data_IF_437939782740
#
_entry.id   IF_437939782740
#
_cell.length_a   1.000
_cell.length_b   1.000
_cell.length_c   1.000
_cell.angle_alpha   90.00
_cell.angle_beta   90.00
_cell.angle_gamma   90.00
#
_symmetry.space_group_name_H-M   'P 1'
#
loop_
_entity.id
_entity.type
_entity.pdbx_description
1 polymer ?
#
# COMPACT_ATOMS: atom_id res chain seq x y z
N UNK A 1 -60.90 10.65 -30.15
CA UNK A 1 -60.58 10.05 -28.68
C UNK A 1 -59.97 9.22 -28.51
N UNK A 2 -58.86 9.45 -27.12
CA UNK A 2 -58.44 8.71 -26.61
C UNK A 2 -57.59 7.28 -26.70
N UNK A 3 -56.31 7.24 -27.15
CA UNK A 3 -55.21 6.95 -26.08
C UNK A 3 -54.93 5.39 -25.72
N UNK A 4 -53.62 5.18 -26.55
CA UNK A 4 -52.38 4.35 -25.73
C UNK A 4 -52.80 2.74 -25.22
N UNK A 5 -51.88 1.93 -25.09
CA UNK A 5 -50.18 1.49 -25.73
C UNK A 5 -50.11 0.03 -25.75
N UNK A 6 -49.39 -0.44 -26.41
CA UNK A 6 -48.20 -1.12 -26.09
C UNK A 6 -47.70 -1.79 -24.72
N UNK A 7 -47.40 -2.96 -24.37
CA UNK A 7 -45.95 -3.26 -24.03
C UNK A 7 -45.92 -4.90 -24.51
N UNK A 8 -44.78 -5.28 -25.78
CA UNK A 8 -43.88 -6.04 -25.72
C UNK A 8 -43.80 -6.96 -24.38
N UNK A 9 -43.85 -8.19 -24.62
CA UNK A 9 -42.88 -9.02 -23.57
C UNK A 9 -41.58 -9.53 -24.04
N UNK A 10 -40.87 -8.76 -23.74
CA UNK A 10 -39.61 -9.30 -23.85
C UNK A 10 -39.04 -10.37 -22.37
N UNK A 11 -38.74 -11.25 -22.52
CA UNK A 11 -37.95 -12.13 -21.81
C UNK A 11 -36.78 -12.18 -21.92
N UNK A 12 -36.54 -11.56 -20.92
CA UNK A 12 -34.50 -11.45 -20.57
C UNK A 12 -34.28 -12.98 -20.02
N UNK A 13 -33.46 -13.26 -20.66
CA UNK A 13 -32.55 -14.15 -19.99
C UNK A 13 -31.82 -13.60 -18.85
N UNK A 14 -31.64 -14.13 -17.39
CA UNK A 14 -30.63 -13.48 -16.58
C UNK A 14 -29.53 -14.62 -16.38
N UNK A 15 -28.75 -14.35 -17.40
CA UNK A 15 -27.47 -14.73 -17.32
C UNK A 15 -26.66 -14.26 -16.24
N UNK A 16 -26.98 -15.05 -14.84
CA UNK A 16 -26.10 -15.24 -13.71
C UNK A 16 -24.78 -15.48 -14.08
N UNK A 17 -23.76 -14.24 -14.28
CA UNK A 17 -22.19 -14.56 -14.77
C UNK A 17 -21.91 -14.60 -12.97
N UNK A 18 -21.71 -16.10 -13.03
CA UNK A 18 -20.86 -16.48 -11.68
C UNK A 18 -19.16 -15.88 -12.12
N UNK A 19 -19.52 -14.74 -11.51
CA UNK A 19 -17.70 -14.59 -11.08
C UNK A 19 -17.22 -15.19 -10.00
N UNK A 20 -16.35 -16.03 -10.73
CA UNK A 20 -15.36 -16.87 -10.00
C UNK A 20 -14.59 -15.62 -9.22
N UNK A 21 -14.88 -15.37 -7.92
CA UNK A 21 -13.92 -14.87 -6.12
C UNK A 21 -12.51 -15.63 -6.62
N UNK A 22 -11.91 -15.52 -7.60
CA UNK A 22 -10.24 -16.25 -7.19
C UNK A 22 -10.13 -15.58 -5.88
N UNK A 23 -9.94 -16.23 -4.80
CA UNK A 23 -9.70 -15.46 -3.66
C UNK A 23 -8.15 -16.26 -3.68
N UNK A 24 -7.20 -15.71 -4.19
CA UNK A 24 -5.93 -15.67 -4.50
C UNK A 24 -6.05 -15.19 -2.74
N UNK A 25 -5.45 -16.35 -1.99
CA UNK A 25 -5.17 -15.87 -0.85
C UNK A 25 -3.94 -14.62 -0.30
N UNK A 26 -4.51 -13.26 0.01
CA UNK A 26 -3.50 -12.31 0.24
C UNK A 26 -2.40 -12.54 0.64
N UNK A 27 -1.55 -12.83 0.35
CA UNK A 27 -0.17 -13.23 0.84
C UNK A 27 0.40 -11.93 0.43
N UNK A 28 1.55 -11.57 1.57
CA UNK A 28 2.71 -10.23 1.87
C UNK A 28 3.97 -10.93 1.38
N UNK A 29 4.30 -9.77 0.62
CA UNK A 29 5.57 -10.13 -0.17
C UNK A 29 6.37 -10.73 1.43
N UNK A 30 7.25 -11.86 0.23
CA UNK A 30 8.42 -12.22 1.45
C UNK A 30 9.32 -10.91 2.73
N UNK A 31 9.47 -10.26 2.04
CA UNK A 31 10.06 -9.04 2.81
C UNK A 31 9.44 -8.39 4.06
N UNK A 32 8.17 -8.29 4.30
CA UNK A 32 6.93 -8.00 4.82
C UNK A 32 6.83 -9.16 5.94
N UNK A 33 6.57 -10.40 5.25
CA UNK A 33 6.82 -11.53 6.32
C UNK A 33 7.72 -11.79 6.99
N UNK A 34 9.28 -11.48 6.71
CA UNK A 34 9.94 -11.57 7.27
C UNK A 34 10.48 -10.46 8.24
N UNK A 35 9.99 -8.97 8.12
CA UNK A 35 9.74 -8.14 8.96
C UNK A 35 8.87 -8.76 9.88
N UNK A 36 7.64 -8.91 9.47
CA UNK A 36 6.76 -9.69 10.93
C UNK A 36 7.35 -10.59 11.97
N UNK A 37 7.95 -11.74 11.43
CA UNK A 37 8.71 -12.69 12.12
C UNK A 37 9.51 -12.22 12.86
N UNK A 38 10.67 -11.63 12.42
CA UNK A 38 11.57 -10.52 13.14
C UNK A 38 10.82 -9.76 14.11
N UNK A 39 9.96 -8.84 14.03
CA UNK A 39 9.00 -7.80 14.78
C UNK A 39 8.66 -8.81 16.36
N UNK A 40 7.89 -10.04 15.39
CA UNK A 40 7.14 -10.59 16.63
C UNK A 40 8.31 -11.66 17.27
N UNK A 41 9.55 -11.86 17.24
CA UNK A 41 10.46 -12.35 17.94
C UNK A 41 11.18 -11.61 18.78
N UNK A 42 11.07 -9.94 18.83
CA UNK A 42 11.71 -9.07 19.18
C UNK A 42 10.78 -8.58 20.53
N UNK A 43 9.24 -8.16 19.58
CA UNK A 43 8.40 -8.04 20.80
C UNK A 43 7.76 -8.72 21.55
N UNK A 44 7.74 -9.77 21.09
CA UNK A 44 6.55 -11.29 21.73
C UNK A 44 5.36 -10.62 21.89
N UNK A 45 5.12 -11.07 20.61
CA UNK A 45 3.43 -10.76 20.23
C UNK A 45 2.13 -11.52 21.07
N UNK A 46 1.60 -11.29 21.23
CA UNK A 46 0.03 -12.35 21.30
C UNK A 46 -0.66 -12.73 20.43
N UNK A 47 -1.26 -13.62 20.69
CA UNK A 47 -1.95 -14.34 19.36
C UNK A 47 -3.00 -12.52 18.70
N UNK A 48 -3.68 -12.15 19.91
CA UNK A 48 -4.43 -11.16 19.10
C UNK A 48 -3.88 -10.32 18.15
N UNK A 49 -2.47 -10.03 18.73
CA UNK A 49 -1.17 -9.20 18.00
C UNK A 49 -0.99 -9.90 16.55
N UNK A 50 -0.62 -11.05 16.70
CA UNK A 50 -0.09 -11.53 15.41
C UNK A 50 -1.64 -11.31 14.78
N UNK A 51 -2.47 -11.98 14.45
CA UNK A 51 -3.96 -11.41 13.89
C UNK A 51 -3.93 -10.35 13.18
N UNK A 52 -4.21 -9.16 14.07
CA UNK A 52 -4.06 -8.22 14.22
C UNK A 52 -2.90 -6.85 13.04
N UNK A 53 -1.71 -7.35 13.38
CA UNK A 53 -0.39 -7.18 12.45
C UNK A 53 -0.54 -7.04 11.11
N UNK A 54 -0.98 -8.53 11.58
CA UNK A 54 -0.94 -9.21 9.77
C UNK A 54 -1.81 -8.94 9.21
N UNK A 55 -3.10 -9.10 9.32
CA UNK A 55 -4.37 -7.94 8.68
C UNK A 55 -4.35 -6.47 8.59
N UNK A 56 -3.40 -5.86 9.03
CA UNK A 56 -3.15 -4.26 9.07
C UNK A 56 -2.21 -4.76 7.79
N UNK A 57 -1.05 -5.15 7.33
CA UNK A 57 -0.38 -5.30 6.68
C UNK A 57 -0.55 -5.83 5.27
N UNK A 58 -1.88 -6.94 5.47
CA UNK A 58 -2.40 -7.71 3.78
C UNK A 58 -3.62 -6.18 3.38
N UNK A 59 -4.04 -5.59 4.46
CA UNK A 59 -4.65 -4.31 3.78
C UNK A 59 -3.57 -3.19 2.82
N UNK A 60 -3.03 -3.09 3.92
CA UNK A 60 -1.73 -1.99 3.35
C UNK A 60 -1.73 -2.27 1.78
N UNK A 61 -0.85 -3.59 1.86
CA UNK A 61 -0.30 -4.22 0.87
C UNK A 61 -1.10 -4.53 -0.23
N UNK A 62 -2.30 -4.37 -0.29
CA UNK A 62 -3.31 -4.69 -1.61
C UNK A 62 -3.60 -3.51 -1.95
N UNK A 63 -4.10 -2.03 -1.21
CA UNK A 63 -3.86 -1.04 -1.82
C UNK A 63 -2.59 -0.56 -2.60
N UNK A 64 -1.31 -0.67 -1.98
CA UNK A 64 0.11 -0.50 -2.91
C UNK A 64 0.14 -1.42 -4.22
N UNK A 65 -0.17 -2.37 -4.22
CA UNK A 65 -0.74 -2.83 -5.49
C UNK A 65 -1.63 -2.48 -6.72
N UNK A 66 -2.51 -1.94 -6.13
CA UNK A 66 -3.98 -1.25 -6.74
C UNK A 66 -2.94 0.08 -6.99
N UNK A 67 -2.06 0.66 -6.06
CA UNK A 67 -0.96 2.31 -7.00
C UNK A 67 -0.26 2.37 -7.89
N UNK A 68 0.41 0.85 -7.47
CA UNK A 68 1.34 0.35 -8.29
C UNK A 68 0.86 -0.38 -10.09
N UNK A 69 -0.18 -1.22 -9.77
CA UNK A 69 -0.72 -0.84 -11.18
C UNK A 69 -0.79 0.23 -11.77
N UNK A 70 -1.65 1.06 -11.06
CA UNK A 70 -1.88 2.02 -11.53
C UNK A 70 -0.62 3.08 -12.75
N UNK A 71 0.80 3.18 -11.70
CA UNK A 71 1.94 3.83 -11.98
C UNK A 71 2.33 3.31 -12.96
N UNK A 72 2.50 1.60 -13.07
CA UNK A 72 2.70 0.88 -14.32
C UNK A 72 1.65 0.89 -15.90
N UNK A 73 0.35 1.65 -15.40
CA UNK A 73 -0.39 1.80 -16.58
C UNK A 73 0.07 3.40 -17.00
N UNK A 74 0.28 4.15 -16.19
CA UNK A 74 0.53 5.61 -16.26
C UNK A 74 1.51 5.51 -17.36
N UNK A 75 2.66 5.00 -17.26
CA UNK A 75 3.89 4.79 -17.23
C UNK A 75 3.56 4.48 -19.35
N UNK A 76 2.49 3.39 -19.59
CA UNK A 76 2.05 3.09 -20.89
C UNK A 76 1.55 3.69 -21.39
N UNK A 77 0.49 4.74 -20.80
CA UNK A 77 -0.52 5.14 -21.57
C UNK A 77 -0.43 6.75 -21.42
N UNK A 78 0.93 7.49 -20.69
CA UNK A 78 0.69 9.04 -20.53
C UNK A 78 1.58 9.22 -21.59
N UNK A 79 1.12 10.08 -23.06
CA UNK A 79 2.39 10.95 -23.76
C UNK A 79 2.70 12.08 -23.31
N UNK A 80 2.47 13.00 -22.69
CA UNK A 80 2.97 13.75 -22.46
C UNK A 80 3.82 14.07 -20.93
N UNK A 81 5.37 14.34 -20.94
CA UNK A 81 5.83 13.88 -20.36
C UNK A 81 6.23 14.98 -18.80
N UNK A 82 5.59 16.38 -18.75
CA UNK A 82 5.05 16.72 -17.70
C UNK A 82 4.17 16.34 -16.82
N UNK A 83 2.66 15.88 -17.43
CA UNK A 83 1.50 15.37 -16.90
C UNK A 83 2.34 13.96 -16.53
N UNK A 84 3.40 13.14 -17.08
CA UNK A 84 3.24 11.76 -16.67
C UNK A 84 4.28 11.90 -15.23
N UNK A 85 5.23 13.11 -15.32
CA UNK A 85 5.68 13.93 -13.99
C UNK A 85 4.77 13.74 -13.25
N UNK A 86 4.08 15.07 -13.40
CA UNK A 86 3.35 15.17 -11.91
C UNK A 86 2.01 14.11 -11.76
N UNK A 87 2.22 13.29 -12.11
CA UNK A 87 1.05 12.38 -11.55
C UNK A 87 1.78 11.06 -10.91
N UNK A 88 2.81 10.46 -11.76
CA UNK A 88 4.07 9.61 -11.10
C UNK A 88 4.34 10.14 -9.44
N UNK A 89 4.59 11.51 -9.45
CA UNK A 89 4.70 11.94 -8.50
C UNK A 89 3.15 12.01 -7.41
N UNK A 90 2.73 11.80 -7.47
CA UNK A 90 1.36 12.02 -7.02
C UNK A 90 1.16 10.95 -6.07
N UNK A 91 1.12 9.66 -7.22
CA UNK A 91 0.75 8.52 -7.10
C UNK A 91 2.25 7.85 -5.87
N UNK A 92 3.52 8.62 -5.97
CA UNK A 92 4.60 8.02 -5.10
C UNK A 92 4.74 8.83 -4.02
N UNK A 93 3.88 9.66 -3.79
CA UNK A 93 3.22 10.22 -2.09
C UNK A 93 2.71 9.59 -1.86
N UNK A 94 1.14 9.38 -2.16
CA UNK A 94 0.40 8.24 -1.79
C UNK A 94 0.93 7.07 -1.56
N UNK A 95 1.65 6.34 -1.99
CA UNK A 95 2.47 4.80 -1.86
C UNK A 95 3.36 5.75 -0.64
N UNK A 96 3.71 6.57 -0.43
CA UNK A 96 4.29 6.80 0.89
C UNK A 96 3.19 7.34 1.88
N UNK A 97 2.25 7.65 1.82
CA UNK A 97 1.52 8.21 2.73
C UNK A 97 0.87 6.35 3.34
N UNK A 98 0.68 5.85 2.47
CA UNK A 98 0.17 4.60 2.71
C UNK A 98 0.90 3.82 3.60
N UNK A 99 2.50 3.96 3.17
CA UNK A 99 3.03 3.23 4.14
C UNK A 99 3.40 3.75 5.89
N UNK A 100 3.66 5.17 5.85
CA UNK A 100 3.75 5.71 6.35
C UNK A 100 2.01 5.40 7.51
N UNK A 101 0.74 5.50 7.28
CA UNK A 101 -0.64 4.84 7.77
C UNK A 101 -0.20 3.65 8.61
N UNK A 102 0.23 2.60 7.61
CA UNK A 102 0.29 1.25 7.85
C UNK A 102 1.41 0.95 9.36
N UNK A 103 2.67 1.96 9.27
CA UNK A 103 3.39 1.93 10.46
C UNK A 103 2.39 2.83 11.70
N UNK A 104 1.67 4.22 11.62
CA UNK A 104 1.36 4.39 12.63
C UNK A 104 -0.67 3.67 13.15
N UNK A 105 -0.41 2.37 12.36
CA UNK A 105 -1.72 1.53 12.86
C UNK A 105 -0.89 0.62 13.38
N UNK A 106 -0.21 -0.18 12.89
CA UNK A 106 1.16 -0.89 13.62
C UNK A 106 1.57 -0.55 15.04
N UNK A 107 1.92 0.79 14.74
CA UNK A 107 2.21 1.09 16.29
C UNK A 107 1.27 1.19 17.24
N UNK A 108 0.04 1.53 16.60
CA UNK A 108 -1.44 1.51 17.57
C UNK A 108 -1.46 0.11 18.36
N UNK A 109 -1.41 -0.69 17.73
CA UNK A 109 -1.52 -2.56 18.14
C UNK A 109 -0.51 -3.07 19.44
N UNK A 110 1.05 -2.03 19.42
CA UNK A 110 1.95 -2.33 20.47
C UNK A 110 1.41 -1.92 21.59
N UNK A 111 1.65 -2.69 22.85
CA UNK A 111 1.39 -1.69 24.32
C UNK A 111 2.93 -0.58 23.77
N UNK A 112 3.05 0.16 25.32
CA UNK A 112 4.18 1.30 25.48
C UNK A 112 5.67 0.72 25.67
N UNK A 113 5.46 -0.58 26.35
CA UNK A 113 7.12 -1.26 26.33
C UNK A 113 7.14 -2.08 24.80
N UNK A 114 6.84 -2.24 24.06
CA UNK A 114 6.81 -2.69 23.14
C UNK A 114 7.12 -1.39 21.81
N UNK A 115 6.41 -0.45 22.23
CA UNK A 115 6.77 0.42 21.30
C UNK A 115 8.37 1.31 21.59
N UNK A 116 8.54 1.21 23.00
CA UNK A 116 10.09 1.83 23.08
C UNK A 116 10.80 1.15 22.39
N UNK A 117 10.88 -0.81 22.65
CA UNK A 117 11.41 -1.75 22.13
C UNK A 117 12.01 -1.42 20.35
N UNK A 118 10.48 -1.04 19.94
CA UNK A 118 10.30 -1.47 18.37
C UNK A 118 11.47 0.28 17.84
N UNK A 119 11.36 1.14 18.81
CA UNK A 119 11.65 2.82 18.58
C UNK A 119 13.62 2.14 18.38
N UNK A 120 13.96 1.67 19.47
CA UNK A 120 15.11 1.02 19.91
C UNK A 120 16.13 0.54 19.41
N UNK A 121 15.09 -0.66 18.70
CA UNK A 121 15.94 -2.22 18.09
C UNK A 121 14.95 -2.52 16.62
N UNK A 122 14.18 -2.14 16.55
CA UNK A 122 13.43 -2.59 15.28
C UNK A 122 13.68 -1.24 13.85
N UNK A 123 13.12 -0.40 14.04
CA UNK A 123 12.64 0.62 13.83
C UNK A 123 14.24 1.38 12.93
N UNK A 124 14.69 1.28 12.09
CA UNK A 124 16.03 1.83 11.04
C UNK A 124 16.19 3.40 11.60
N UNK A 125 17.74 3.68 12.20
CA UNK A 125 17.59 4.52 12.69
C UNK A 125 18.22 5.01 11.48
N UNK A 126 17.47 6.42 11.10
CA UNK A 126 17.93 7.18 9.68
C UNK A 126 19.48 7.58 9.95
N UNK A 127 19.85 6.93 9.18
CA UNK A 127 21.59 7.61 9.67
C UNK A 127 21.38 9.49 9.74
N UNK A 128 21.92 10.27 10.44
CA UNK A 128 22.08 11.40 10.12
C UNK A 128 23.11 12.11 9.26
N UNK A 129 22.43 11.20 7.98
CA UNK A 129 22.52 12.12 6.80
C UNK A 129 22.35 13.88 6.87
N UNK A 130 23.54 14.65 7.58
CA UNK A 130 23.22 15.67 7.93
C UNK A 130 23.46 16.53 6.42
N UNK A 131 22.78 16.88 5.46
CA UNK A 131 23.59 17.62 4.29
C UNK A 131 23.56 18.72 4.72
N UNK A 132 24.76 18.98 4.93
CA UNK A 132 25.07 20.75 5.64
C UNK A 132 24.82 21.94 4.21
N UNK A 133 23.62 22.44 3.85
CA UNK A 133 23.82 22.82 3.46
C UNK A 133 23.00 22.58 1.64
N UNK A 134 22.57 23.93 0.85
CA UNK A 134 22.22 23.30 -0.37
C UNK A 134 23.14 23.32 -1.16
N UNK A 135 23.17 21.99 -1.40
CA UNK A 135 24.04 21.05 -2.68
C UNK A 135 23.48 20.72 -4.04
N UNK A 136 24.34 20.62 -5.20
CA UNK A 136 23.42 19.48 -5.77
C UNK A 136 23.31 18.00 -5.93
N UNK A 137 22.61 17.62 -5.76
CA UNK A 137 21.96 16.17 -5.54
C UNK A 137 22.58 15.88 -6.71
N UNK A 138 22.43 16.02 -7.76
CA UNK A 138 22.69 15.56 -8.86
C UNK A 138 24.33 14.62 -9.21
N UNK A 139 25.35 15.72 -8.24
CA UNK A 139 26.52 15.71 -8.28
C UNK A 139 27.48 15.20 -6.99
N UNK A 140 26.56 15.06 -6.01
CA UNK A 140 26.72 14.24 -4.56
C UNK A 140 26.79 13.01 -4.74
N UNK A 141 28.51 12.51 -3.77
CA UNK A 141 28.48 11.27 -3.98
C UNK A 141 27.80 10.32 -2.83
N UNK A 142 27.13 11.06 -1.91
CA UNK A 142 25.95 10.61 -0.89
C UNK A 142 24.90 10.48 -1.42
N UNK A 143 24.02 11.20 -2.08
CA UNK A 143 22.98 11.35 -2.50
C UNK A 143 22.47 10.34 -3.78
N UNK A 144 23.82 9.94 -4.44
CA UNK A 144 23.97 9.39 -5.69
C UNK A 144 23.85 7.54 -5.63
N UNK A 145 24.03 7.80 -4.36
CA UNK A 145 24.19 6.33 -4.01
C UNK A 145 22.95 5.66 -3.73
#
# INVERSE_FOLDING_TARGET
MIKTRSIFNAALPFAVWLISLNTTSAQLPQQEEAFLMRADTTLHFSDGQREATRKVYLTHQSELNQLQAELDSLEKFETNESMLQLKMNVINQQKKDVRDQRELEFLALLTEAQRATYEERIKPQKPQVLHFGIHDRAKCNVCNK
#
